data_IF_041975904169
#
_entry.id   IF_041975904169
#
_cell.length_a   1.000
_cell.length_b   1.000
_cell.length_c   1.000
_cell.angle_alpha   90.00
_cell.angle_beta   90.00
_cell.angle_gamma   90.00
#
_symmetry.space_group_name_H-M   'P 1'
#
loop_
_entity.id
_entity.type
_entity.pdbx_description
1 polymer ?
#
# COMPACT_ATOMS: atom_id res chain seq x y z
N UNK A 1 -11.80 -0.43 4.19
CA UNK A 1 -12.73 -1.09 5.06
C UNK A 1 -12.27 -1.76 6.20
N UNK A 2 -12.73 -1.45 7.64
CA UNK A 2 -11.90 -2.27 8.86
C UNK A 2 -13.04 -3.08 8.83
N UNK A 3 -12.31 -4.40 9.55
CA UNK A 3 -13.11 -5.69 9.69
C UNK A 3 -12.46 -5.91 11.14
N UNK A 4 -13.17 -6.76 12.23
CA UNK A 4 -12.40 -7.28 13.21
C UNK A 4 -11.65 -9.01 12.82
N UNK A 5 -10.70 -9.05 13.39
CA UNK A 5 -9.69 -10.33 13.54
C UNK A 5 -10.80 -11.49 13.22
N UNK A 6 -11.64 -11.30 14.40
CA UNK A 6 -12.42 -12.68 14.31
C UNK A 6 -13.54 -12.67 13.24
N UNK A 7 -13.53 -11.69 13.00
CA UNK A 7 -14.53 -11.62 12.18
C UNK A 7 -14.37 -13.03 10.02
N UNK A 8 -13.05 -11.84 10.19
CA UNK A 8 -11.83 -12.40 8.79
C UNK A 8 -12.06 -13.80 8.94
N UNK A 9 -11.06 -14.12 10.51
CA UNK A 9 -11.39 -15.83 10.66
C UNK A 9 -12.81 -16.21 10.34
N UNK A 10 -13.71 -15.86 11.15
CA UNK A 10 -15.15 -16.80 10.35
C UNK A 10 -15.28 -16.69 9.15
N UNK A 11 -14.89 -15.50 8.70
CA UNK A 11 -15.53 -15.74 7.03
C UNK A 11 -14.67 -16.53 6.19
N UNK A 12 -13.13 -16.59 6.90
CA UNK A 12 -11.85 -17.70 6.04
C UNK A 12 -12.29 -18.90 6.28
N UNK A 13 -13.15 -19.42 7.16
CA UNK A 13 -13.66 -21.02 7.55
C UNK A 13 -15.27 -21.15 7.03
N UNK A 14 -15.65 -20.34 7.39
CA UNK A 14 -16.97 -20.17 6.14
C UNK A 14 -17.55 -20.28 4.87
N UNK A 15 -16.07 -19.73 4.20
CA UNK A 15 -16.08 -19.25 2.61
C UNK A 15 -14.53 -19.97 1.97
N UNK A 16 -14.34 -20.45 1.11
CA UNK A 16 -13.32 -20.85 0.23
C UNK A 16 -12.37 -19.51 -0.26
N UNK A 17 -10.91 -19.51 0.32
CA UNK A 17 -10.68 -18.44 0.09
C UNK A 17 -10.63 -17.47 -1.46
N UNK A 18 -10.75 -18.69 -2.30
CA UNK A 18 -10.68 -18.23 -3.67
C UNK A 18 -12.10 -17.52 -4.29
N UNK A 19 -13.30 -17.44 -3.27
CA UNK A 19 -15.00 -16.94 -3.48
C UNK A 19 -14.98 -15.86 -2.56
N UNK A 20 -14.12 -15.70 -1.25
CA UNK A 20 -13.86 -14.48 -0.58
C UNK A 20 -12.83 -13.52 -1.22
N UNK A 21 -11.85 -13.97 -2.33
CA UNK A 21 -10.95 -13.13 -2.80
C UNK A 21 -12.10 -12.50 -3.88
N UNK A 22 -12.88 -13.07 -4.52
CA UNK A 22 -13.45 -12.69 -5.64
C UNK A 22 -15.32 -11.77 -5.34
N UNK A 23 -14.93 -11.78 -3.95
CA UNK A 23 -16.35 -11.11 -3.79
C UNK A 23 -15.70 -9.56 -2.85
N UNK A 24 -14.30 -9.40 -2.61
CA UNK A 24 -13.63 -8.55 -1.99
C UNK A 24 -12.68 -7.81 -3.25
N UNK A 25 -12.14 -8.24 -3.82
CA UNK A 25 -11.82 -7.99 -4.90
C UNK A 25 -10.05 -7.85 -5.05
N UNK A 26 -9.95 -8.90 -3.91
CA UNK A 26 -8.39 -9.17 -3.79
C UNK A 26 -7.14 -10.06 -4.30
N UNK A 27 -6.82 -10.18 -3.76
CA UNK A 27 -5.78 -11.68 -4.81
C UNK A 27 -4.82 -12.87 -3.42
N UNK A 28 -5.18 -13.97 -3.98
CA UNK A 28 -5.21 -15.33 -2.89
C UNK A 28 -4.01 -14.93 -2.24
N UNK A 29 -2.64 -14.31 -2.91
CA UNK A 29 -1.29 -14.14 -2.06
C UNK A 29 -1.58 -13.05 -1.22
N UNK A 30 -2.23 -11.79 -1.36
CA UNK A 30 -2.87 -11.32 -0.58
C UNK A 30 -3.41 -11.14 0.33
N UNK A 31 -4.39 -12.03 0.74
CA UNK A 31 -5.19 -12.68 1.61
C UNK A 31 -4.36 -13.74 2.60
N UNK A 32 -3.14 -14.44 2.07
CA UNK A 32 -2.58 -14.96 2.35
C UNK A 32 -1.58 -14.23 3.36
N UNK A 33 -0.87 -13.09 3.32
CA UNK A 33 -0.09 -12.30 3.57
C UNK A 33 -0.78 -11.26 4.62
N UNK A 34 -2.02 -11.32 4.51
CA UNK A 34 -2.98 -10.30 5.78
C UNK A 34 -2.82 -11.62 6.76
N UNK A 35 -3.46 -12.61 6.47
CA UNK A 35 -3.78 -13.49 7.42
C UNK A 35 -2.39 -13.84 8.08
N UNK A 36 -1.25 -14.11 7.44
CA UNK A 36 -0.16 -14.20 8.01
C UNK A 36 0.31 -12.78 9.49
N UNK A 37 0.41 -11.95 9.13
CA UNK A 37 0.80 -10.58 9.71
C UNK A 37 -0.47 -10.18 11.06
N UNK A 38 -1.95 -10.82 10.99
CA UNK A 38 -3.00 -10.85 11.73
C UNK A 38 -3.17 -12.40 12.73
N UNK A 39 -1.84 -13.00 11.99
CA UNK A 39 -1.67 -14.78 12.97
C UNK A 39 -2.99 -15.43 12.83
N UNK A 40 -3.42 -15.12 11.58
CA UNK A 40 -5.15 -15.70 11.22
C UNK A 40 -4.87 -17.07 10.69
N UNK A 41 -5.49 -18.60 11.35
CA UNK A 41 -5.31 -19.75 11.03
C UNK A 41 -5.63 -19.94 9.90
N UNK A 42 -5.54 -20.76 9.01
CA UNK A 42 -6.09 -20.75 7.69
C UNK A 42 -6.89 -21.98 7.38
N UNK A 43 -7.93 -22.64 6.80
CA UNK A 43 -8.01 -23.82 6.60
C UNK A 43 -6.88 -24.46 5.89
N UNK A 44 -6.10 -26.21 6.01
CA UNK A 44 -5.26 -26.83 5.67
C UNK A 44 -6.39 -27.30 3.86
N UNK A 45 -4.77 -27.23 2.78
CA UNK A 45 -5.25 -27.67 1.74
C UNK A 45 -6.35 -28.75 1.53
N UNK A 46 -7.38 -28.87 0.91
CA UNK A 46 -8.13 -29.93 1.22
C UNK A 46 -9.52 -29.74 1.80
N UNK A 47 -9.38 -29.40 2.93
CA UNK A 47 -10.16 -28.74 4.31
C UNK A 47 -11.76 -28.61 3.21
N UNK A 48 -11.79 -27.95 2.29
CA UNK A 48 -13.10 -27.92 1.72
C UNK A 48 -13.20 -28.54 0.90
N UNK A 49 -12.37 -30.09 0.54
CA UNK A 49 -12.98 -30.44 -0.84
C UNK A 49 -13.60 -31.89 0.62
N UNK A 50 -12.96 -31.87 1.66
CA UNK A 50 -13.12 -32.61 3.09
C UNK A 50 -15.08 -32.24 3.63
N UNK A 51 -14.79 -31.07 3.62
CA UNK A 51 -16.45 -30.36 3.94
C UNK A 51 -17.16 -30.55 2.95
N UNK A 52 -17.11 -30.53 1.61
CA UNK A 52 -18.09 -31.13 1.05
C UNK A 52 -18.63 -32.59 0.49
N UNK A 53 -17.73 -33.59 0.92
CA UNK A 53 -17.88 -34.68 1.28
C UNK A 53 -18.15 -35.43 2.11
N UNK A 54 -18.91 -34.09 3.22
CA UNK A 54 -19.33 -34.77 4.65
C UNK A 54 -17.98 -35.02 5.25
N UNK A 55 -16.88 -35.23 5.08
CA UNK A 55 -15.78 -35.92 6.23
C UNK A 55 -15.65 -34.64 7.30
N UNK A 56 -15.77 -35.52 8.96
CA UNK A 56 -15.45 -34.55 9.83
C UNK A 56 -14.16 -33.59 9.58
N UNK A 57 -13.59 -32.20 9.96
CA UNK A 57 -12.83 -31.61 9.77
C UNK A 57 -12.86 -30.68 11.21
N UNK A 58 -11.57 -30.57 11.17
CA UNK A 58 -10.95 -30.00 13.08
C UNK A 58 -10.76 -28.53 12.72
N UNK A 59 -11.34 -27.35 12.88
CA UNK A 59 -11.34 -26.18 12.76
C UNK A 59 -10.16 -26.13 14.04
N UNK A 60 -9.67 -25.20 13.53
CA UNK A 60 -8.14 -24.37 13.97
C UNK A 60 -8.55 -23.09 14.93
N UNK A 61 -8.12 -23.28 16.25
CA UNK A 61 -8.47 -22.28 16.84
C UNK A 61 -7.92 -20.68 17.13
N UNK A 62 -8.53 -19.61 16.80
CA UNK A 62 -7.73 -18.30 16.80
C UNK A 62 -6.61 -18.02 17.79
N UNK A 63 -5.99 -18.09 17.68
CA UNK A 63 -4.66 -17.62 18.43
C UNK A 63 -4.65 -16.53 19.55
N UNK A 64 -4.15 -16.28 20.68
CA UNK A 64 -4.85 -14.56 21.28
C UNK A 64 -3.11 -14.20 20.71
N UNK A 65 -3.14 -12.85 20.82
CA UNK A 65 -2.04 -11.92 20.24
C UNK A 65 -2.18 -10.94 21.63
N UNK A 66 -0.85 -10.27 21.79
CA UNK A 66 -0.78 -9.65 22.62
C UNK A 66 -0.78 -7.96 22.16
N UNK A 67 -0.74 -8.33 21.17
CA UNK A 67 -1.14 -6.70 20.36
C UNK A 67 -2.67 -6.23 19.48
N UNK A 68 -2.83 -5.12 20.59
CA UNK A 68 -3.91 -4.85 20.28
C UNK A 68 -4.34 -3.76 18.93
N UNK A 69 -3.22 -3.82 18.48
CA UNK A 69 -3.39 -3.01 17.31
C UNK A 69 -3.78 -3.57 15.80
N UNK A 70 -3.17 -5.19 16.04
CA UNK A 70 -4.19 -6.62 15.12
C UNK A 70 -5.30 -6.58 15.59
N UNK A 71 -5.86 -6.27 15.99
CA UNK A 71 -7.49 -6.87 16.16
C UNK A 71 -8.10 -6.09 15.45
N UNK A 72 -7.83 -5.19 14.38
CA UNK A 72 -8.66 -4.34 13.53
C UNK A 72 -8.11 -4.44 12.25
N UNK A 73 -8.08 -4.82 11.27
CA UNK A 73 -8.12 -5.06 9.66
C UNK A 73 -8.64 -4.36 9.00
N UNK A 74 -7.80 -3.77 7.96
CA UNK A 74 -8.13 -2.64 7.04
C UNK A 74 -8.05 -3.81 5.67
N UNK A 75 -9.30 -3.85 5.02
CA UNK A 75 -9.34 -4.36 3.77
C UNK A 75 -9.38 -3.57 2.84
N UNK A 76 -8.73 -2.23 3.23
CA UNK A 76 -8.65 -1.01 1.99
C UNK A 76 -7.65 -1.54 0.98
N UNK A 77 -7.80 -2.17 0.10
CA UNK A 77 -7.11 -2.51 -1.12
C UNK A 77 -6.10 -1.21 -0.88
N UNK A 78 -4.89 -1.26 -0.80
CA UNK A 78 -3.77 -0.34 -0.83
C UNK A 78 -3.06 -0.38 -2.35
N UNK A 79 -3.42 -0.18 -3.28
CA UNK A 79 -3.37 0.20 -4.75
C UNK A 79 -2.12 -0.95 -4.88
N UNK A 80 -2.20 -2.39 -4.84
CA UNK A 80 -0.92 -3.47 -5.87
C UNK A 80 -0.57 -2.09 -6.78
N UNK A 81 1.20 -2.21 -6.36
CA UNK A 81 2.05 -1.17 -7.56
C UNK A 81 1.64 -1.95 -8.75
N UNK A 82 0.62 -1.94 -9.75
CA UNK A 82 -0.31 -1.52 -10.73
C UNK A 82 1.00 -2.85 -11.56
N UNK A 83 0.27 -4.34 -11.39
CA UNK A 83 1.81 -4.73 -12.54
C UNK A 83 1.55 -4.52 -13.63
N UNK A 84 2.03 -3.40 -14.17
CA UNK A 84 2.59 -3.29 -15.46
C UNK A 84 2.92 -4.24 -16.17
N UNK A 85 1.88 -5.06 -16.77
CA UNK A 85 1.89 -5.77 -17.71
C UNK A 85 2.06 -5.01 -19.17
N UNK A 86 3.24 -4.98 -19.35
CA UNK A 86 3.95 -3.97 -20.10
C UNK A 86 2.99 -4.04 -21.32
N UNK A 87 2.24 -2.98 -21.26
CA UNK A 87 2.19 -1.86 -22.13
C UNK A 87 2.63 -1.92 -23.64
N UNK A 88 2.10 -2.56 -24.57
CA UNK A 88 2.76 -2.43 -25.91
C UNK A 88 3.19 -0.93 -26.72
N UNK A 89 3.22 -0.36 -25.71
CA UNK A 89 3.44 1.20 -25.80
C UNK A 89 4.60 1.47 -26.09
N UNK A 90 5.85 1.00 -26.94
CA UNK A 90 7.10 1.45 -27.09
C UNK A 90 7.46 0.71 -28.45
N UNK A 91 6.57 0.57 -29.32
CA UNK A 91 7.50 0.32 -31.10
C UNK A 91 8.10 1.72 -31.17
N UNK A 92 8.90 2.15 -30.40
CA UNK A 92 10.06 2.67 -30.88
C UNK A 92 11.27 2.29 -30.97
N UNK A 93 11.04 2.25 -32.60
CA UNK A 93 12.55 1.38 -33.40
C UNK A 93 13.46 0.52 -32.44
N UNK A 94 13.72 -0.57 -32.19
CA UNK A 94 14.84 -1.42 -31.83
C UNK A 94 16.14 -0.70 -32.04
N UNK A 95 16.96 -0.09 -30.70
CA UNK A 95 17.61 0.35 -30.54
C UNK A 95 18.46 -0.24 -31.75
N UNK A 96 19.82 0.25 -32.39
CA UNK A 96 20.31 -0.22 -33.61
C UNK A 96 20.99 -1.30 -32.90
N UNK A 97 20.78 -2.59 -33.48
CA UNK A 97 21.43 -3.86 -33.57
C UNK A 97 22.83 -3.54 -33.67
N UNK A 98 24.14 -3.69 -32.40
CA UNK A 98 24.93 -3.95 -32.63
C UNK A 98 25.70 -4.36 -33.69
N UNK A 99 26.55 -3.83 -34.48
CA UNK A 99 27.00 -4.76 -35.80
C UNK A 99 27.63 -6.23 -35.39
N UNK A 100 27.55 -7.18 -36.27
CA UNK A 100 28.40 -8.18 -35.70
C UNK A 100 29.54 -8.76 -35.01
N UNK A 101 29.95 -7.76 -35.07
CA UNK A 101 31.63 -7.85 -34.54
C UNK A 101 31.41 -7.63 -33.03
N UNK A 102 30.27 -7.26 -32.24
CA UNK A 102 29.71 -7.16 -31.02
C UNK A 102 29.43 -8.33 -30.27
N UNK A 103 29.28 -9.73 -31.10
CA UNK A 103 28.57 -10.77 -30.97
C UNK A 103 29.12 -11.49 -30.09
N UNK A 104 28.39 -11.42 -28.75
CA UNK A 104 29.20 -11.91 -27.64
C UNK A 104 28.87 -13.92 -27.66
N UNK A 105 30.30 -13.93 -27.81
CA UNK A 105 30.40 -15.48 -27.68
C UNK A 105 30.95 -16.41 -26.65
N UNK A 106 29.80 -17.47 -26.01
CA UNK A 106 30.27 -17.97 -24.98
C UNK A 106 31.32 -19.22 -25.06
N UNK A 107 32.66 -19.32 -24.52
CA UNK A 107 33.61 -20.15 -24.42
C UNK A 107 33.37 -21.30 -24.04
N UNK A 108 33.64 -22.40 -24.91
CA UNK A 108 33.34 -23.70 -23.93
C UNK A 108 34.57 -23.74 -22.72
N UNK A 109 35.02 -23.38 -22.54
CA UNK A 109 36.12 -23.68 -21.53
C UNK A 109 35.59 -21.64 -20.82
N UNK A 110 36.39 -21.77 -19.32
CA UNK A 110 36.82 -20.42 -18.61
C UNK A 110 38.34 -20.87 -18.39
N UNK A 111 38.47 -19.65 -19.40
CA UNK A 111 39.95 -18.75 -19.67
C UNK A 111 40.51 -17.73 -19.12
N UNK A 112 40.81 -17.60 -18.10
CA UNK A 112 41.33 -16.58 -17.22
C UNK A 112 39.93 -16.03 -16.79
N UNK A 113 38.91 -16.34 -15.82
CA UNK A 113 37.88 -15.76 -15.24
C UNK A 113 37.92 -14.46 -14.51
N UNK A 114 36.60 -13.57 -14.97
CA UNK A 114 36.84 -12.49 -14.45
C UNK A 114 36.50 -12.40 -12.93
N UNK A 115 37.32 -11.85 -11.94
CA UNK A 115 37.56 -11.78 -11.32
C UNK A 115 35.78 -11.93 -9.78
N UNK A 116 34.71 -11.42 -10.16
CA UNK A 116 33.67 -11.58 -10.02
C UNK A 116 33.23 -13.24 -9.98
N UNK A 117 33.54 -13.76 -11.21
CA UNK A 117 32.91 -15.16 -11.51
C UNK A 117 33.62 -15.85 -10.44
N UNK A 118 35.14 -15.84 -10.30
CA UNK A 118 35.75 -16.90 -10.02
C UNK A 118 35.68 -16.75 -8.54
N UNK A 119 35.05 -15.58 -7.89
CA UNK A 119 34.81 -15.72 -6.19
C UNK A 119 33.65 -16.23 -6.14
N UNK A 120 32.15 -16.25 -7.31
CA UNK A 120 31.04 -16.76 -7.27
C UNK A 120 30.90 -18.59 -7.28
N UNK A 121 32.07 -18.85 -8.07
CA UNK A 121 32.33 -19.93 -8.36
C UNK A 121 32.67 -20.75 -7.15
N UNK A 122 34.07 -19.84 -6.60
CA UNK A 122 34.16 -20.36 -5.11
C UNK A 122 33.50 -20.43 -4.32
N UNK A 123 32.27 -19.67 -3.92
CA UNK A 123 31.14 -19.61 -2.61
C UNK A 123 29.95 -20.47 -3.16
N UNK A 124 30.07 -21.02 -4.42
CA UNK A 124 29.66 -21.90 -5.25
C UNK A 124 29.92 -23.68 -4.84
N UNK A 125 30.93 -23.51 -4.69
CA UNK A 125 31.77 -24.93 -4.39
C UNK A 125 31.65 -25.57 -3.08
N UNK A 126 31.98 -24.04 -2.45
CA UNK A 126 32.30 -23.97 -1.03
C UNK A 126 30.63 -24.58 -0.08
N UNK A 127 29.72 -24.37 -0.77
CA UNK A 127 28.83 -24.67 -0.48
C UNK A 127 27.65 -26.13 -1.17
N UNK A 128 28.67 -26.22 -1.95
CA UNK A 128 28.86 -27.83 -2.54
C UNK A 128 29.30 -28.70 -1.41
N UNK A 129 29.96 -28.59 -0.58
CA UNK A 129 31.25 -29.34 -0.10
C UNK A 129 30.67 -29.18 1.46
N UNK A 130 29.85 -28.17 1.84
CA UNK A 130 29.04 -28.19 3.21
C UNK A 130 27.86 -29.20 2.88
N UNK A 131 27.50 -29.91 4.30
CA UNK A 131 26.04 -30.98 3.88
C UNK A 131 24.77 -31.19 3.12
N UNK A 132 24.23 -31.69 2.37
CA UNK A 132 23.67 -31.41 1.30
C UNK A 132 22.34 -30.93 2.23
N UNK A 133 21.84 -30.97 3.59
CA UNK A 133 21.00 -30.13 4.31
C UNK A 133 21.03 -28.10 3.67
N UNK A 134 22.35 -27.80 3.05
CA UNK A 134 22.80 -26.65 2.65
C UNK A 134 22.14 -26.34 0.96
N UNK A 135 21.38 -27.06 0.62
CA UNK A 135 20.39 -27.02 -0.68
C UNK A 135 19.56 -26.81 -0.31
N UNK A 136 18.55 -25.54 -0.64
CA UNK A 136 17.14 -25.25 -0.57
C UNK A 136 16.27 -26.39 -1.07
N UNK A 137 14.94 -25.90 -0.39
CA UNK A 137 14.10 -26.80 -0.57
C UNK A 137 13.83 -27.62 -1.94
N UNK A 138 14.27 -26.52 -3.03
CA UNK A 138 14.22 -26.43 -4.58
C UNK A 138 15.92 -27.38 -5.11
N UNK A 139 16.87 -27.95 -4.05
CA UNK A 139 17.66 -28.55 -4.99
C UNK A 139 18.82 -27.83 -5.28
N UNK A 140 18.79 -26.54 -5.32
CA UNK A 140 19.37 -25.35 -5.42
C UNK A 140 20.29 -24.71 -4.80
N UNK A 141 21.90 -24.02 -5.08
CA UNK A 141 22.52 -23.53 -4.21
C UNK A 141 22.74 -21.86 -4.76
N UNK A 142 22.67 -21.51 -3.77
CA UNK A 142 23.02 -19.93 -4.51
C UNK A 142 24.60 -19.54 -3.55
N UNK A 143 24.89 -18.13 -4.01
CA UNK A 143 26.09 -17.67 -3.19
C UNK A 143 25.71 -17.52 -1.91
N UNK A 144 26.80 -17.09 -0.81
CA UNK A 144 26.38 -17.02 0.46
C UNK A 144 27.51 -16.09 1.08
N UNK A 145 28.52 -15.64 -0.05
CA UNK A 145 29.32 -14.42 0.25
C UNK A 145 29.36 -13.51 0.13
N UNK A 146 29.51 -12.69 0.54
CA UNK A 146 30.09 -10.90 0.28
C UNK A 146 30.58 -11.22 -1.25
N UNK A 147 30.00 -9.80 -2.57
CA UNK A 147 30.13 -9.83 -2.97
C UNK A 147 30.32 -10.65 -4.34
N UNK A 148 29.51 -11.44 -4.33
CA UNK A 148 29.05 -12.51 -5.36
C UNK A 148 28.13 -12.29 -6.03
N UNK A 149 27.99 -12.70 -7.38
CA UNK A 149 26.89 -12.84 -8.37
C UNK A 149 25.77 -13.29 -7.52
N UNK A 150 24.30 -13.04 -7.89
CA UNK A 150 23.34 -13.45 -8.10
C UNK A 150 23.01 -14.21 -8.78
N UNK A 151 23.17 -15.45 -8.12
CA UNK A 151 23.17 -16.76 -8.64
C UNK A 151 22.28 -17.63 -7.80
N UNK A 152 21.45 -18.78 -8.72
CA UNK A 152 21.04 -20.20 -8.00
C UNK A 152 20.88 -21.08 -9.24
N UNK A 153 21.63 -21.88 -8.55
CA UNK A 153 22.03 -23.26 -9.80
C UNK A 153 21.70 -24.38 -8.92
N UNK A 154 21.26 -25.98 -9.72
CA UNK A 154 22.08 -26.86 -9.03
C UNK A 154 23.60 -27.24 -8.95
N UNK A 155 23.80 -28.29 -8.82
CA UNK A 155 25.37 -28.61 -8.40
C UNK A 155 26.10 -28.59 -10.22
N UNK A 156 25.59 -29.29 -10.87
CA UNK A 156 25.90 -30.05 -12.42
C UNK A 156 25.85 -28.68 -13.39
N UNK A 157 25.12 -27.51 -12.75
CA UNK A 157 24.73 -26.36 -13.48
C UNK A 157 25.94 -25.36 -13.48
N UNK A 158 26.92 -25.34 -12.35
CA UNK A 158 27.73 -24.42 -11.92
C UNK A 158 28.87 -24.09 -13.11
N UNK A 159 29.34 -24.77 -13.99
CA UNK A 159 30.24 -24.58 -14.97
C UNK A 159 29.54 -23.53 -15.88
N UNK A 160 28.68 -23.79 -16.38
CA UNK A 160 27.86 -23.39 -17.64
C UNK A 160 27.12 -22.19 -17.18
N UNK A 161 26.78 -22.20 -15.93
CA UNK A 161 26.48 -20.71 -15.00
C UNK A 161 27.41 -19.68 -15.31
N UNK A 162 28.98 -20.14 -14.39
CA UNK A 162 29.92 -19.30 -14.38
C UNK A 162 30.38 -18.64 -16.00
N UNK A 163 30.65 -19.77 -16.75
CA UNK A 163 30.80 -19.39 -18.71
C UNK A 163 29.84 -18.35 -19.22
N UNK A 164 28.60 -18.39 -18.56
CA UNK A 164 27.12 -17.25 -19.38
C UNK A 164 28.25 -15.79 -18.74
N UNK A 165 28.59 -16.13 -17.30
CA UNK A 165 28.30 -14.98 -16.58
C UNK A 165 29.90 -14.58 -17.08
N UNK A 166 30.69 -15.04 -17.12
CA UNK A 166 31.96 -14.27 -18.07
C UNK A 166 31.65 -13.66 -18.93
N UNK A 167 31.09 -14.46 -20.08
CA UNK A 167 30.72 -13.61 -21.03
C UNK A 167 30.19 -12.68 -21.25
N UNK A 168 28.93 -12.63 -20.45
CA UNK A 168 28.32 -11.63 -19.72
C UNK A 168 28.89 -10.45 -19.57
N UNK A 169 29.56 -10.54 -18.40
CA UNK A 169 30.76 -9.65 -18.06
C UNK A 169 31.64 -8.51 -18.22
N UNK A 170 32.33 -9.74 -19.09
CA UNK A 170 32.86 -8.72 -20.25
C UNK A 170 32.77 -8.29 -21.42
N UNK A 171 31.97 -8.74 -21.78
CA UNK A 171 30.85 -7.85 -22.74
C UNK A 171 30.07 -6.97 -22.28
N UNK A 172 30.18 -6.92 -20.88
CA UNK A 172 29.31 -5.48 -20.10
C UNK A 172 30.75 -4.25 -20.02
N UNK A 173 31.54 -4.51 -19.38
CA UNK A 173 32.57 -4.22 -19.82
C UNK A 173 33.25 -3.52 -20.66
N UNK A 174 33.64 -4.19 -21.53
CA UNK A 174 33.91 -4.11 -23.00
C UNK A 174 32.87 -2.79 -23.40
N UNK A 175 31.97 -2.43 -22.92
CA UNK A 175 30.64 -1.47 -23.23
C UNK A 175 30.73 -0.46 -22.49
N UNK A 176 32.01 -0.21 -21.52
CA UNK A 176 31.40 0.55 -20.38
C UNK A 176 30.40 0.34 -19.45
N UNK A 177 29.98 -0.44 -19.56
CA UNK A 177 29.11 -1.28 -18.36
C UNK A 177 29.49 -1.28 -17.35
N UNK A 178 29.74 -0.86 -16.17
CA UNK A 178 30.59 -1.34 -14.76
C UNK A 178 29.45 -2.03 -14.28
N UNK A 179 29.88 -3.48 -13.94
CA UNK A 179 28.77 -4.70 -13.30
C UNK A 179 29.39 -4.50 -11.56
N UNK A 180 28.67 -4.09 -11.00
CA UNK A 180 28.64 -3.84 -9.43
C UNK A 180 28.13 -4.69 -8.03
N UNK A 181 28.65 -5.52 -7.44
CA UNK A 181 27.96 -5.86 -6.49
C UNK A 181 28.40 -5.68 -5.11
N UNK A 182 27.22 -5.15 -4.34
CA UNK A 182 27.00 -4.63 -3.18
C UNK A 182 27.56 -5.34 -2.26
N UNK A 183 28.59 -5.13 -1.27
CA UNK A 183 28.87 -6.20 -0.17
C UNK A 183 27.97 -5.96 1.04
N UNK A 184 26.95 -5.92 0.90
CA UNK A 184 25.99 -5.38 2.13
C UNK A 184 25.82 -6.64 2.71
N UNK A 185 25.86 -6.93 4.27
CA UNK A 185 25.19 -8.21 4.78
C UNK A 185 23.50 -8.60 4.22
N UNK A 186 23.23 -9.21 3.70
CA UNK A 186 22.27 -9.56 3.24
C UNK A 186 21.75 -9.83 1.90
N UNK A 187 22.78 -8.48 1.32
CA UNK A 187 22.07 -7.70 -0.13
C UNK A 187 23.32 -8.45 -1.61
N UNK A 188 22.34 -9.46 -1.61
CA UNK A 188 23.31 -10.47 -3.02
C UNK A 188 22.69 -10.20 -4.25
N UNK A 189 22.86 -8.96 -4.56
CA UNK A 189 22.32 -8.15 -5.60
C UNK A 189 23.69 -8.16 -6.80
N UNK A 190 23.48 -8.75 -7.91
CA UNK A 190 24.00 -8.05 -9.04
C UNK A 190 23.27 -7.03 -10.03
N UNK A 191 24.09 -6.05 -10.04
CA UNK A 191 23.64 -4.12 -10.64
C UNK A 191 24.66 -4.08 -11.70
N UNK A 192 24.21 -3.82 -13.03
CA UNK A 192 24.97 -3.28 -13.90
C UNK A 192 24.43 -2.07 -14.00
N UNK A 193 25.62 -1.52 -14.56
CA UNK A 193 25.58 0.13 -14.71
C UNK A 193 25.39 0.16 -16.36
N UNK A 194 24.14 1.19 -16.23
CA UNK A 194 23.68 1.16 -17.71
C UNK A 194 23.13 2.73 -17.79
N UNK A 195 24.10 3.78 -18.40
CA UNK A 195 23.28 5.38 -18.73
C UNK A 195 23.30 5.68 -16.67
N UNK A 196 24.13 5.53 -15.96
CA UNK A 196 24.11 6.15 -14.92
C UNK A 196 23.24 5.23 -13.97
N UNK A 197 22.35 4.41 -14.14
CA UNK A 197 21.14 3.46 -13.58
C UNK A 197 22.00 2.24 -13.26
N UNK A 198 22.08 1.50 -11.56
CA UNK A 198 22.29 0.53 -11.60
C UNK A 198 21.11 -0.38 -12.01
N UNK A 199 21.29 -1.93 -12.65
CA UNK A 199 20.32 -2.26 -12.99
C UNK A 199 20.29 -3.56 -12.83
N UNK A 200 19.83 -4.05 -12.15
CA UNK A 200 19.50 -5.40 -10.93
C UNK A 200 19.20 -6.09 -12.11
N UNK A 201 20.35 -7.78 -11.88
CA UNK A 201 19.92 -9.46 -12.72
C UNK A 201 20.34 -9.89 -11.91
N UNK A 202 19.60 -11.25 -12.41
CA UNK A 202 20.31 -12.63 -11.75
C UNK A 202 20.21 -13.88 -12.43
N UNK A 203 20.59 -14.67 -12.71
CA UNK A 203 20.86 -16.09 -13.32
C UNK A 203 20.35 -16.91 -12.21
N UNK A 204 19.21 -18.03 -12.85
CA UNK A 204 18.44 -18.65 -12.06
C UNK A 204 18.50 -20.02 -12.79
N UNK A 205 18.43 -21.01 -12.45
CA UNK A 205 18.13 -22.64 -12.65
C UNK A 205 16.53 -22.74 -12.53
N UNK A 206 15.94 -23.41 -14.01
CA UNK A 206 14.22 -23.56 -13.78
C UNK A 206 14.82 -25.40 -13.09
N UNK A 207 13.53 -25.35 -12.14
CA UNK A 207 13.49 -26.41 -11.18
C UNK A 207 11.93 -27.17 -12.06
N UNK A 208 12.58 -28.24 -11.91
CA UNK A 208 11.61 -29.63 -12.40
C UNK A 208 10.95 -30.30 -11.20
N UNK A 209 9.85 -30.02 -10.75
CA UNK A 209 9.01 -31.21 -9.46
C UNK A 209 8.65 -32.16 -10.35
N UNK A 210 8.97 -33.40 -9.44
CA UNK A 210 8.63 -34.63 -9.76
C UNK A 210 8.14 -35.47 -8.40
N UNK A 211 7.13 -36.37 -8.51
CA UNK A 211 6.97 -37.17 -7.12
C UNK A 211 7.83 -37.96 -7.10
N UNK A 212 7.89 -37.64 -5.60
CA UNK A 212 9.03 -39.13 -4.55
C UNK A 212 8.34 -40.25 -5.32
N UNK A 213 9.37 -41.17 -5.64
CA UNK A 213 9.28 -42.46 -5.44
C UNK A 213 8.47 -43.21 -4.59
N UNK A 214 8.13 -44.52 -4.39
CA UNK A 214 7.91 -44.72 -3.15
C UNK A 214 8.70 -46.00 -2.95
N UNK A 215 9.50 -45.52 -1.72
CA UNK A 215 10.04 -46.27 -0.57
C UNK A 215 9.51 -47.58 -0.12
N UNK A 216 10.56 -48.84 -0.16
CA UNK A 216 9.81 -49.89 -0.18
C UNK A 216 10.09 -49.97 1.74
N UNK A 217 10.67 -49.19 2.29
CA UNK A 217 11.63 -49.26 3.81
C UNK A 217 10.65 -48.33 4.58
N UNK A 218 9.82 -47.19 4.13
CA UNK A 218 9.06 -45.99 4.83
C UNK A 218 7.69 -46.86 5.31
N UNK A 219 6.99 -46.40 6.11
CA UNK A 219 5.40 -46.69 6.62
C UNK A 219 5.05 -45.50 5.69
N UNK A 220 3.83 -45.76 4.85
CA UNK A 220 3.49 -44.89 3.79
C UNK A 220 2.43 -43.46 4.71
N UNK A 221 3.31 -42.48 5.04
CA UNK A 221 3.06 -41.32 5.95
C UNK A 221 1.45 -40.74 4.69
N UNK A 222 0.95 -40.28 5.28
CA UNK A 222 -0.06 -38.72 3.92
C UNK A 222 0.81 -37.71 3.72
N UNK A 223 2.72 -37.60 4.26
CA UNK A 223 3.06 -36.57 4.13
C UNK A 223 4.11 -37.43 3.04
N UNK A 224 4.23 -38.71 3.04
CA UNK A 224 5.24 -39.77 1.89
C UNK A 224 4.65 -39.32 0.39
N UNK A 225 3.51 -38.72 -0.05
CA UNK A 225 3.36 -37.69 -1.27
C UNK A 225 3.94 -36.76 -1.41
N UNK A 226 4.57 -36.39 -1.14
CA UNK A 226 6.00 -35.24 -1.18
C UNK A 226 6.39 -34.89 -2.56
N UNK A 227 6.50 -33.96 -3.52
CA UNK A 227 7.05 -33.65 -4.45
C UNK A 227 9.06 -33.67 -4.05
N UNK A 228 9.77 -33.94 -4.84
CA UNK A 228 11.36 -33.79 -4.95
C UNK A 228 11.04 -32.72 -6.02
N UNK A 229 12.16 -31.98 -5.99
CA UNK A 229 12.45 -30.66 -6.73
C UNK A 229 13.90 -31.07 -7.25
N UNK A 230 13.79 -30.95 -8.75
CA UNK A 230 15.09 -31.61 -9.26
C UNK A 230 15.89 -30.50 -10.15
N UNK A 231 16.98 -29.69 -10.28
CA UNK A 231 17.30 -28.90 -11.30
C UNK A 231 17.24 -28.83 -12.14
N UNK A 232 16.91 -28.85 -13.48
CA UNK A 232 16.50 -29.08 -14.92
C UNK A 232 17.70 -28.69 -16.08
N UNK A 233 18.38 -28.04 -15.42
CA UNK A 233 19.46 -27.38 -16.63
C UNK A 233 18.94 -26.44 -17.18
N UNK A 234 18.02 -26.07 -17.33
CA UNK A 234 17.39 -25.16 -17.90
C UNK A 234 17.28 -23.82 -17.04
N UNK A 235 18.32 -22.36 -17.63
CA UNK A 235 18.48 -20.86 -17.25
C UNK A 235 17.40 -20.07 -17.64
N UNK A 236 17.32 -19.07 -16.59
CA UNK A 236 16.54 -18.02 -16.72
C UNK A 236 17.53 -16.55 -16.27
N UNK A 237 17.60 -15.88 -16.89
CA UNK A 237 18.27 -14.60 -17.00
C UNK A 237 17.22 -13.65 -17.18
N UNK A 238 17.12 -12.80 -15.89
CA UNK A 238 16.47 -12.01 -15.52
C UNK A 238 17.11 -10.63 -15.04
N UNK A 239 16.52 -9.13 -15.57
CA UNK A 239 16.30 -7.74 -14.99
C UNK A 239 15.27 -8.24 -14.39
N UNK A 240 15.28 -7.44 -13.12
CA UNK A 240 14.45 -6.96 -11.65
C UNK A 240 14.44 -5.68 -11.61
N UNK A 241 12.95 -5.72 -11.56
CA UNK A 241 13.24 -3.82 -10.51
C UNK A 241 13.64 -3.52 -9.82
N UNK A 242 14.24 -2.35 -9.07
CA UNK A 242 15.06 -1.50 -8.26
C UNK A 242 15.02 -1.88 -7.13
N UNK A 243 13.71 -2.51 -6.70
CA UNK A 243 13.37 -3.60 -5.38
C UNK A 243 13.21 -4.94 -4.99
N UNK A 244 13.85 -5.64 -6.45
CA UNK A 244 13.69 -6.52 -6.57
C UNK A 244 12.80 -7.58 -6.78
N UNK A 245 10.82 -6.59 -6.47
CA UNK A 245 9.73 -6.90 -6.19
C UNK A 245 9.00 -7.49 -6.76
N UNK A 246 9.77 -7.77 -8.44
CA UNK A 246 9.03 -8.39 -9.44
C UNK A 246 10.28 -8.33 -10.49
N UNK A 247 10.06 -9.42 -11.59
CA UNK A 247 11.07 -9.43 -12.75
C UNK A 247 10.22 -8.69 -13.94
N UNK A 248 11.14 -7.46 -14.30
CA UNK A 248 10.74 -6.65 -15.51
C UNK A 248 10.58 -7.65 -16.52
N UNK A 249 12.37 -8.52 -16.57
CA UNK A 249 12.69 -9.40 -18.31
C UNK A 249 13.06 -10.50 -18.04
N UNK A 250 12.67 -11.38 -18.74
CA UNK A 250 13.77 -12.81 -18.57
C UNK A 250 13.77 -13.61 -20.02
N UNK A 251 14.84 -13.62 -19.87
CA UNK A 251 15.37 -14.66 -21.06
C UNK A 251 15.54 -15.93 -20.57
N UNK A 252 15.33 -16.99 -21.36
CA UNK A 252 15.48 -18.45 -21.18
C UNK A 252 15.69 -19.40 -22.00
N UNK A 253 16.00 -20.07 -21.69
CA UNK A 253 16.55 -21.56 -21.99
C UNK A 253 14.85 -22.21 -22.74
N UNK A 254 15.02 -22.43 -24.14
CA UNK A 254 14.33 -23.04 -25.11
C UNK A 254 14.20 -23.96 -25.70
N UNK A 255 13.60 -24.76 -26.11
CA UNK A 255 13.73 -25.65 -27.70
C UNK A 255 14.34 -25.77 -28.84
N UNK A 256 14.52 -24.13 -28.77
CA UNK A 256 15.48 -24.08 -29.96
C UNK A 256 16.62 -22.89 -29.97
N UNK A 257 16.17 -21.74 -28.65
CA UNK A 257 17.09 -20.82 -28.37
C UNK A 257 17.73 -21.46 -27.08
N UNK A 258 19.05 -21.07 -26.90
CA UNK A 258 19.79 -21.57 -25.57
C UNK A 258 19.96 -19.89 -25.22
N UNK A 259 20.15 -19.17 -24.01
CA UNK A 259 20.73 -18.39 -23.30
C UNK A 259 21.64 -17.60 -23.32
N UNK A 260 23.11 -18.62 -23.78
CA UNK A 260 24.02 -18.10 -25.08
C UNK A 260 24.26 -17.29 -26.19
N UNK A 261 22.63 -17.72 -26.30
CA UNK A 261 22.49 -17.28 -27.91
C UNK A 261 21.82 -16.14 -27.88
N UNK A 262 21.31 -15.62 -26.43
CA UNK A 262 20.71 -14.19 -26.08
C UNK A 262 21.09 -13.33 -25.32
N UNK A 263 22.99 -13.43 -25.13
CA UNK A 263 23.28 -12.30 -24.69
C UNK A 263 23.15 -11.03 -25.15
N UNK A 264 23.45 -10.77 -26.42
CA UNK A 264 23.12 -9.21 -27.02
C UNK A 264 21.84 -9.13 -26.84
N UNK A 265 20.24 -9.76 -27.17
CA UNK A 265 19.40 -9.51 -26.78
C UNK A 265 18.79 -8.78 -25.57
N UNK A 266 19.53 -9.45 -24.07
CA UNK A 266 19.69 -8.91 -22.75
C UNK A 266 20.38 -7.58 -22.45
N UNK A 267 21.61 -7.25 -23.33
CA UNK A 267 22.06 -6.12 -23.19
C UNK A 267 21.07 -4.70 -23.75
N UNK A 268 20.83 -5.41 -24.66
CA UNK A 268 19.90 -4.37 -25.31
C UNK A 268 18.50 -3.95 -24.10
N UNK A 269 18.14 -5.58 -23.22
CA UNK A 269 17.09 -5.51 -22.40
C UNK A 269 17.53 -4.29 -21.34
N UNK A 270 18.57 -4.21 -20.59
CA UNK A 270 19.55 -3.27 -20.01
C UNK A 270 19.38 -2.25 -20.47
N UNK A 271 19.55 -2.46 -21.55
CA UNK A 271 19.12 -0.58 -22.03
C UNK A 271 17.88 -0.10 -21.86
N UNK A 272 16.93 -0.86 -22.29
CA UNK A 272 15.21 -0.45 -22.38
C UNK A 272 14.97 -0.25 -20.75
N UNK A 273 15.44 -1.01 -19.87
CA UNK A 273 15.26 -1.25 -18.60
C UNK A 273 15.60 0.46 -17.78
N UNK A 274 16.94 0.76 -18.43
CA UNK A 274 17.50 2.00 -18.20
C UNK A 274 16.44 3.18 -18.23
N UNK A 275 16.02 3.19 -19.57
CA UNK A 275 15.02 4.13 -19.97
C UNK A 275 13.77 4.06 -19.42
N UNK A 276 13.28 3.11 -18.66
CA UNK A 276 12.31 2.54 -18.62
C UNK A 276 12.07 3.50 -16.80
N UNK A 277 13.22 3.09 -16.25
CA UNK A 277 13.53 3.37 -14.86
C UNK A 277 13.62 5.31 -14.70
N UNK A 278 13.78 5.77 -15.85
CA UNK A 278 14.08 6.84 -16.25
C UNK A 278 12.52 7.53 -15.47
N UNK A 279 12.01 7.31 -16.91
CA UNK A 279 10.26 7.22 -17.25
C UNK A 279 9.32 6.95 -15.69
N UNK A 280 9.73 6.31 -15.25
CA UNK A 280 9.00 5.70 -13.92
C UNK A 280 9.28 6.73 -12.81
N UNK A 281 10.48 7.05 -12.59
CA UNK A 281 11.03 7.92 -11.41
C UNK A 281 10.39 9.26 -12.16
N UNK A 282 10.25 9.77 -13.07
CA UNK A 282 9.67 11.29 -13.83
C UNK A 282 8.37 11.60 -13.13
N UNK A 283 7.91 9.68 -13.67
CA UNK A 283 6.25 10.14 -13.30
C UNK A 283 6.18 9.55 -11.70
N UNK A 284 6.53 9.08 -10.87
CA UNK A 284 6.35 9.11 -9.97
C UNK A 284 6.61 10.53 -8.69
N UNK A 285 7.67 11.51 -9.29
CA UNK A 285 7.94 12.88 -8.82
C UNK A 285 6.71 13.63 -9.43
N UNK A 286 6.18 13.33 -10.35
CA UNK A 286 4.86 13.83 -10.75
C UNK A 286 3.44 13.91 -9.62
N UNK A 287 3.44 12.88 -9.91
CA UNK A 287 2.39 11.90 -8.98
C UNK A 287 2.61 12.47 -7.24
N UNK A 288 3.99 12.32 -7.20
CA UNK A 288 4.15 12.96 -5.22
C UNK A 288 3.83 14.60 -5.13
N UNK A 289 4.02 15.41 -6.52
CA UNK A 289 3.91 16.97 -6.37
C UNK A 289 2.15 16.87 -6.31
N UNK A 290 1.34 16.33 -7.02
CA UNK A 290 -0.37 15.79 -7.47
C UNK A 290 -0.80 15.65 -5.63
N UNK A 291 -0.26 14.81 -5.41
CA UNK A 291 -0.58 14.19 -3.95
C UNK A 291 -0.34 15.11 -3.00
N UNK A 292 0.48 15.83 -2.70
CA UNK A 292 0.94 16.69 -1.82
C UNK A 292 -0.14 17.88 -2.04
N UNK A 293 -0.51 18.40 -3.19
CA UNK A 293 -1.45 19.53 -3.64
C UNK A 293 -2.72 18.76 -3.18
N UNK A 294 -3.18 17.81 -3.49
CA UNK A 294 -4.26 17.66 -3.07
C UNK A 294 -4.77 17.20 -1.71
N UNK A 295 -3.55 16.47 -1.01
CA UNK A 295 -3.75 17.17 0.79
C UNK A 295 -3.61 18.41 1.25
N UNK A 296 -2.92 19.35 0.99
CA UNK A 296 -3.07 20.60 0.98
C UNK A 296 -4.54 20.66 0.80
N UNK A 297 -5.27 20.78 -0.20
CA UNK A 297 -6.41 20.69 -0.41
C UNK A 297 -7.75 20.75 0.53
N UNK A 298 -7.27 19.88 0.71
CA UNK A 298 -8.12 19.01 1.90
C UNK A 298 -7.92 18.87 3.45
N UNK A 299 -7.24 19.57 3.67
CA UNK A 299 -6.42 20.19 4.74
C UNK A 299 -7.14 21.77 5.07
N UNK A 300 -6.84 22.45 4.09
CA UNK A 300 -7.45 23.48 3.88
C UNK A 300 -9.24 23.22 4.12
N UNK A 301 -9.68 22.85 3.24
CA UNK A 301 -11.36 22.31 2.95
C UNK A 301 -12.02 22.15 4.69
N UNK A 302 -11.22 21.02 5.09
CA UNK A 302 -11.39 20.31 6.56
C UNK A 302 -11.06 21.52 7.33
N UNK A 303 -9.86 22.47 7.68
CA UNK A 303 -10.06 23.41 8.61
C UNK A 303 -11.72 24.75 8.51
N UNK A 304 -11.47 24.75 6.86
CA UNK A 304 -12.99 25.74 6.87
C UNK A 304 -14.00 25.05 7.53
N UNK A 305 -13.97 23.97 7.63
CA UNK A 305 -15.49 23.05 7.77
C UNK A 305 -15.36 23.06 9.21
N UNK A 306 -14.43 23.00 9.78
CA UNK A 306 -14.40 22.99 11.13
C UNK A 306 -14.71 24.22 11.84
N UNK A 307 -13.93 25.27 11.03
CA UNK A 307 -14.71 26.78 11.85
C UNK A 307 -15.47 27.23 11.01
N UNK A 308 -16.56 26.53 10.29
CA UNK A 308 -17.53 26.65 10.44
C UNK A 308 -18.78 25.99 11.20
N UNK A 309 -18.37 24.99 11.29
CA UNK A 309 -19.02 23.71 12.16
C UNK A 309 -19.02 24.60 14.21
N UNK A 310 -17.60 25.22 14.03
CA UNK A 310 -17.77 25.59 15.30
C UNK A 310 -18.27 27.32 15.74
N UNK A 311 -18.63 27.81 14.79
CA UNK A 311 -19.26 28.94 14.14
C UNK A 311 -21.29 28.93 14.55
N UNK A 312 -21.52 27.73 13.52
CA UNK A 312 -22.56 27.14 13.82
C UNK A 312 -23.02 26.40 15.13
N UNK A 313 -22.20 25.97 16.23
CA UNK A 313 -22.53 24.87 17.49
C UNK A 313 -22.55 26.07 17.98
N UNK A 314 -21.87 27.06 17.77
CA UNK A 314 -21.66 28.08 19.33
C UNK A 314 -22.90 28.81 18.92
N UNK A 315 -23.32 29.18 17.78
CA UNK A 315 -24.79 29.86 17.66
C UNK A 315 -26.00 28.88 18.17
N UNK A 316 -25.95 27.55 18.20
CA UNK A 316 -26.65 26.67 18.37
C UNK A 316 -26.81 26.71 20.37
N UNK A 317 -25.84 26.49 20.41
CA UNK A 317 -25.60 26.58 22.06
C UNK A 317 -25.96 28.12 22.52
N UNK A 318 -25.67 29.26 21.81
CA UNK A 318 -26.35 30.53 22.42
C UNK A 318 -28.03 30.56 21.92
N UNK A 319 -28.69 29.90 21.19
CA UNK A 319 -30.13 29.83 21.24
C UNK A 319 -30.77 29.00 22.80
N UNK A 320 -29.80 27.91 22.74
CA UNK A 320 -30.19 26.96 23.66
C UNK A 320 -30.22 27.25 25.45
N UNK A 321 -29.23 28.49 25.32
CA UNK A 321 -29.14 29.16 26.72
C UNK A 321 -29.96 30.62 27.00
N UNK A 322 -30.80 31.34 25.64
CA UNK A 322 -31.79 31.83 25.46
C UNK A 322 -33.05 31.44 25.69
N UNK A 323 -32.96 30.15 25.19
CA UNK A 323 -34.33 29.31 25.39
C UNK A 323 -34.57 29.16 26.93
N UNK A 324 -33.81 29.20 27.73
CA UNK A 324 -33.54 28.58 28.76
C UNK A 324 -33.51 30.27 29.88
N UNK A 325 -32.82 30.93 29.37
CA UNK A 325 -32.90 32.34 30.23
C UNK A 325 -34.40 32.81 30.09
N UNK A 326 -35.06 32.85 28.99
CA UNK A 326 -36.72 33.07 28.51
C UNK A 326 -37.63 32.40 29.40
N UNK A 327 -37.70 31.02 29.14
CA UNK A 327 -38.21 30.05 30.35
C UNK A 327 -38.09 30.55 31.59
N UNK A 328 -37.10 30.61 32.46
CA UNK A 328 -36.80 31.26 33.43
C UNK A 328 -37.62 32.22 34.00
N UNK A 329 -37.18 33.28 33.09
CA UNK A 329 -37.94 34.29 33.29
C UNK A 329 -39.90 34.31 33.06
N UNK A 330 -39.69 33.64 32.61
CA UNK A 330 -41.63 33.43 32.54
C UNK A 330 -42.30 32.49 33.98
N UNK A 331 -41.14 31.89 33.82
CA UNK A 331 -41.73 31.09 35.41
C UNK A 331 -41.47 31.83 36.07
N UNK A 332 -40.71 32.61 36.53
CA UNK A 332 -40.73 33.43 38.12
C UNK A 332 -41.85 34.39 37.78
N UNK A 333 -42.40 35.03 36.63
CA UNK A 333 -43.20 35.81 36.43
C UNK A 333 -44.50 34.99 36.69
N UNK A 334 -44.97 33.84 35.96
CA UNK A 334 -46.05 32.98 36.80
C UNK A 334 -45.88 32.31 37.92
N UNK A 335 -45.15 32.54 38.78
CA UNK A 335 -45.11 32.13 40.02
C UNK A 335 -45.37 33.46 40.88
N UNK A 336 -45.07 34.79 40.52
CA UNK A 336 -45.41 35.90 41.09
C UNK A 336 -47.06 35.86 40.74
N UNK A 337 -47.72 36.04 39.87
CA UNK A 337 -48.69 35.94 39.62
C UNK A 337 -49.62 35.27 39.25
N UNK A 338 -49.17 33.87 40.04
CA UNK A 338 -50.33 32.86 40.93
C UNK A 338 -50.39 33.41 42.25
N UNK A 339 -49.22 33.68 42.92
CA UNK A 339 -49.60 34.05 44.21
C UNK A 339 -50.15 35.23 44.46
N UNK A 340 -50.04 36.31 43.75
CA UNK A 340 -50.95 37.61 43.83
C UNK A 340 -52.46 37.06 43.44
N UNK A 341 -52.40 36.04 42.69
CA UNK A 341 -54.34 35.80 42.52
C UNK A 341 -54.99 35.08 43.41
N UNK A 342 -54.53 34.42 44.06
CA UNK A 342 -54.94 33.78 45.08
C UNK A 342 -54.55 34.33 46.15
N UNK A 343 -54.44 35.59 46.46
CA UNK A 343 -53.96 36.81 47.57
C UNK A 343 -52.89 35.67 48.55
N UNK A 344 -51.81 35.21 47.95
CA UNK A 344 -50.76 34.37 49.46
C UNK A 344 -49.39 35.96 49.03
N UNK A 345 -49.24 36.06 50.18
CA UNK A 345 -48.09 36.73 50.03
C UNK A 345 -46.92 35.94 49.79
N UNK A 346 -45.80 36.19 49.04
CA UNK A 346 -44.23 35.79 48.61
C UNK A 346 -43.43 36.55 49.43
N UNK A 347 -43.06 35.89 50.96
CA UNK A 347 -42.02 35.85 51.79
C UNK A 347 -40.43 35.46 51.58
N UNK A 348 -39.86 36.20 52.00
CA UNK A 348 -38.54 35.90 51.53
C UNK A 348 -38.28 34.23 51.98
N UNK A 349 -38.49 33.94 53.40
CA UNK A 349 -38.20 32.92 53.63
C UNK A 349 -39.15 31.64 53.37
N UNK A 350 -40.15 31.90 52.66
CA UNK A 350 -41.14 31.08 52.19
C UNK A 350 -40.36 30.44 51.22
N UNK A 351 -40.10 28.95 50.85
CA UNK A 351 -39.97 27.81 49.81
C UNK A 351 -40.04 28.56 48.47
N UNK A 352 -40.94 29.37 48.32
CA UNK A 352 -41.19 29.89 46.97
C UNK A 352 -40.54 31.58 46.88
N UNK A 353 -40.42 31.83 47.84
CA UNK A 353 -39.46 33.19 48.06
C UNK A 353 -37.97 32.48 47.76
N UNK A 354 -37.54 31.70 48.61
CA UNK A 354 -36.42 31.52 48.27
C UNK A 354 -35.75 30.86 46.83
N UNK A 355 -36.69 30.46 46.57
CA UNK A 355 -37.06 29.68 45.18
C UNK A 355 -36.89 30.83 43.58
N UNK A 356 -37.64 31.65 44.22
CA UNK A 356 -37.55 33.13 43.61
C UNK A 356 -36.18 33.78 43.15
N UNK A 357 -35.19 34.08 44.09
CA UNK A 357 -34.46 34.73 44.81
C UNK A 357 -33.25 33.80 43.89
N UNK A 358 -33.05 32.91 44.63
CA UNK A 358 -32.23 31.73 43.41
C UNK A 358 -32.31 31.88 41.91
N UNK A 359 -33.65 31.99 41.34
CA UNK A 359 -33.60 31.31 39.63
C UNK A 359 -33.28 33.07 39.26
N UNK A 360 -33.57 34.17 39.91
CA UNK A 360 -32.97 35.53 39.81
C UNK A 360 -31.90 35.51 39.42
N UNK A 361 -31.20 34.98 40.19
CA UNK A 361 -29.86 35.34 40.43
C UNK A 361 -29.28 34.13 39.41
N UNK A 362 -29.60 33.02 39.08
CA UNK A 362 -29.16 32.32 37.83
C UNK A 362 -29.78 33.18 36.62
N UNK A 363 -30.78 33.73 36.33
CA UNK A 363 -31.26 34.84 35.29
C UNK A 363 -30.13 35.64 34.73
N UNK A 364 -29.51 36.06 35.64
CA UNK A 364 -28.95 37.48 35.25
C UNK A 364 -27.73 36.67 34.98
N UNK A 365 -27.32 35.66 35.19
CA UNK A 365 -26.18 34.89 35.04
C UNK A 365 -26.11 33.84 33.90
N UNK A 366 -27.41 33.79 32.89
CA UNK A 366 -28.32 33.04 31.91
C UNK A 366 -28.24 33.85 30.79
N UNK A 367 -28.33 35.14 30.86
CA UNK A 367 -28.25 35.95 29.85
C UNK A 367 -26.84 35.61 29.18
N UNK A 368 -28.02 35.51 27.42
CA UNK A 368 -26.53 34.75 26.41
C UNK A 368 -25.75 35.95 25.74
N UNK A 369 -26.91 36.73 25.94
CA UNK A 369 -26.14 38.02 24.64
C UNK A 369 -25.35 39.11 25.89
N UNK A 370 -25.47 39.12 27.09
CA UNK A 370 -24.97 39.82 28.09
C UNK A 370 -23.59 40.27 27.73
N UNK A 371 -22.16 39.17 27.73
CA UNK A 371 -21.00 39.11 27.64
C UNK A 371 -20.57 39.95 25.94
N UNK A 372 -21.46 39.25 25.09
CA UNK A 372 -21.46 39.56 23.27
C UNK A 372 -21.75 41.35 23.44
N UNK A 373 -22.27 42.34 23.98
CA UNK A 373 -23.25 43.39 24.26
C UNK A 373 -22.03 44.19 24.55
N UNK A 374 -21.15 43.36 25.67
CA UNK A 374 -20.16 44.15 26.48
C UNK A 374 -19.21 44.06 25.68
N UNK A 375 -18.97 43.39 24.70
CA UNK A 375 -17.47 43.47 24.20
C UNK A 375 -17.73 44.47 23.08
N UNK A 376 -18.87 45.01 22.68
CA UNK A 376 -18.85 46.03 21.65
C UNK A 376 -18.25 47.33 21.85
N UNK A 377 -18.13 48.12 21.36
CA UNK A 377 -17.36 49.17 21.42
C UNK A 377 -18.43 49.90 21.77
N UNK A 378 -17.84 51.57 23.01
CA UNK A 378 -18.69 51.70 23.74
C UNK A 378 -19.38 52.77 22.24
N UNK A 379 -20.21 53.06 21.85
CA UNK A 379 -21.09 54.19 20.80
C UNK A 379 -20.63 55.51 21.23
N UNK A 380 -19.60 55.89 20.30
CA UNK A 380 -19.67 57.36 20.39
C UNK A 380 -20.73 58.09 19.89
N UNK A 381 -20.83 59.15 20.45
CA UNK A 381 -22.37 60.27 20.09
C UNK A 381 -21.90 60.67 18.98
N UNK A 382 -23.14 59.97 17.66
CA UNK A 382 -23.16 60.73 16.43
C UNK A 382 -23.29 61.96 16.92
N UNK A 383 -22.36 63.10 16.99
CA UNK A 383 -22.95 64.77 16.92
C UNK A 383 -23.64 64.48 15.56
N UNK A 384 -24.93 65.43 15.71
CA UNK A 384 -26.10 65.20 14.39
C UNK A 384 -25.48 65.90 13.38
N UNK A 385 -25.32 64.51 11.72
CA UNK A 385 -25.58 65.46 10.97
C UNK A 385 -26.76 64.87 10.58
N UNK A 386 -27.78 65.77 10.44
CA UNK A 386 -28.86 66.16 9.40
C UNK A 386 -28.55 65.96 7.87
N UNK A 387 -29.23 64.53 7.34
CA UNK A 387 -28.53 64.13 6.06
C UNK A 387 -30.14 63.90 5.36
N UNK A 388 -30.62 65.23 5.39
CA UNK A 388 -31.84 65.48 4.33
C UNK A 388 -32.02 63.96 3.07
N UNK A 389 -33.02 63.18 3.66
CA UNK A 389 -33.58 62.39 2.32
C UNK A 389 -33.94 63.07 0.92
N UNK A 390 -32.69 63.19 0.44
CA UNK A 390 -33.41 63.53 -1.26
C UNK A 390 -33.76 61.95 -1.61
N UNK A 391 -35.01 62.32 -1.90
CA UNK A 391 -35.41 60.88 -2.59
C UNK A 391 -35.61 61.46 -4.59
N UNK A 392 -34.87 60.54 -4.99
CA UNK A 392 -34.63 60.29 -6.49
C UNK A 392 -33.75 59.76 -6.68
N UNK A 393 -33.80 58.15 -7.15
CA UNK A 393 -33.76 57.72 -8.26
C UNK A 393 -34.42 55.80 -8.39
N UNK A 394 -35.24 56.47 -9.87
CA UNK A 394 -35.90 55.25 -9.86
C UNK A 394 -34.78 54.47 -10.94
N UNK A 395 -35.63 53.30 -11.44
CA UNK A 395 -35.19 52.29 -11.77
C UNK A 395 -36.19 51.36 -12.44
N UNK A 396 -36.80 51.84 -13.37
CA UNK A 396 -37.90 50.73 -14.18
C UNK A 396 -37.06 50.37 -15.10
N UNK A 397 -37.44 49.53 -15.35
CA UNK A 397 -37.74 48.92 -17.40
C UNK A 397 -36.11 48.67 -17.51
N UNK A 398 -34.99 46.92 -17.61
CA UNK A 398 -35.65 46.40 -19.24
C UNK A 398 -35.54 44.69 -19.33
N UNK A 399 -36.76 44.77 -19.95
CA UNK A 399 -36.84 43.65 -20.13
C UNK A 399 -35.51 42.45 -20.85
N UNK A 400 -35.78 40.96 -20.64
CA UNK A 400 -34.88 39.29 -21.53
C UNK A 400 -35.38 38.73 -21.45
N UNK A 401 -36.81 38.17 -22.10
CA UNK A 401 -37.28 36.67 -22.29
C UNK A 401 -35.92 36.07 -23.22
N UNK A 402 -35.72 34.87 -22.69
CA UNK A 402 -35.55 33.76 -24.42
C UNK A 402 -35.40 32.42 -23.61
N UNK A 403 -36.84 31.79 -24.07
CA UNK A 403 -37.57 30.13 -23.76
C UNK A 403 -36.50 29.57 -24.23
N UNK A 404 -36.58 28.25 -23.75
CA UNK A 404 -36.07 27.23 -25.18
C UNK A 404 -37.05 26.49 -25.94
N UNK A 405 -37.43 26.03 -26.76
CA UNK A 405 -38.00 25.57 -27.59
C UNK A 405 -38.06 23.91 -27.42
N UNK A 406 -39.08 23.01 -27.21
CA UNK A 406 -39.11 21.38 -27.22
C UNK A 406 -38.72 21.42 -28.93
N UNK A 407 -37.83 20.35 -28.80
CA UNK A 407 -37.58 19.46 -30.04
C UNK A 407 -36.75 18.56 -30.22
#
# INVERSE_FOLDING_TARGET
>A
MIIDRKDLYDQIWATPASQLCKRFGFSDVWLAKLCKRHGIPRPPRGYWAKKRNGIPTRRIPLPRISDETLEKIDLTPRPAPEKQTISPVLKKSPPKREPAEAAITVNSRLTAPHPLVDRTRKSLNASLNLDSSMRDRWGLISTREEGCLDVAVGPESIDRAMRILDALIKALEARKCRVQVPGEEFDRRTLAEVDGKLIRFRLTEKVQMKLRPPSPDRVRSWLDTMHIYIPSGEFRLQILSDHGSYTLRTWKDGKRKRIEDQLNDFIVGLVEASEQMKASREYARLARIEEERKRRIREEADRLRREEEERVRWVEATLDSWERWRSLGRMIRDARNRASRLGRRITPESRMGRWIETAERRLAKLDPLAPMVNELPPSTPVEGRLIEEKAGTSVDDLEGEEGPPKG
#
